data_IF_747111572558
#
_entry.id   IF_747111572558
#
_cell.length_a   1.000
_cell.length_b   1.000
_cell.length_c   1.000
_cell.angle_alpha   90.00
_cell.angle_beta   90.00
_cell.angle_gamma   90.00
#
_symmetry.space_group_name_H-M   'P 1'
#
loop_
_entity.id
_entity.type
_entity.pdbx_description
1 polymer ?
#
# COMPACT_ATOMS: atom_id res chain seq x y z
N UNK A 1 -0.22 3.23 25.94
CA UNK A 1 -1.37 3.54 25.66
C UNK A 1 -1.71 2.60 24.14
N UNK A 2 -2.84 2.28 24.54
CA UNK A 2 -2.87 0.94 23.20
C UNK A 2 -3.55 2.19 21.96
N UNK A 3 -2.78 2.26 20.93
CA UNK A 3 -3.35 3.30 20.54
C UNK A 3 -4.44 2.74 19.27
N UNK A 4 -5.56 3.29 19.16
CA UNK A 4 -6.81 2.49 18.64
C UNK A 4 -6.26 2.17 17.51
N UNK A 5 -6.68 0.90 16.93
CA UNK A 5 -6.92 0.25 15.61
C UNK A 5 -7.48 0.97 14.73
N UNK A 6 -6.88 2.08 14.13
CA UNK A 6 -7.23 2.46 13.45
C UNK A 6 -7.95 1.74 12.18
N UNK A 7 -9.14 1.65 11.91
CA UNK A 7 -9.36 0.96 11.21
C UNK A 7 -9.07 1.45 9.96
N UNK A 8 -8.09 0.29 9.03
CA UNK A 8 -7.54 0.69 7.93
C UNK A 8 -8.51 0.02 7.08
N UNK A 9 -9.27 1.50 6.23
CA UNK A 9 -10.29 2.08 5.21
C UNK A 9 -9.65 1.64 3.86
N UNK A 10 -9.93 1.43 2.85
CA UNK A 10 -9.98 1.75 1.53
C UNK A 10 -9.31 2.77 1.03
N UNK A 11 -9.86 3.87 1.75
CA UNK A 11 -9.47 5.35 1.65
C UNK A 11 -8.47 5.93 2.80
N UNK A 12 -8.13 4.70 3.38
CA UNK A 12 -6.67 5.26 4.29
C UNK A 12 -5.64 5.75 3.56
N UNK A 13 -4.97 6.74 3.52
CA UNK A 13 -3.94 6.86 3.17
C UNK A 13 -3.07 6.36 4.28
N UNK A 14 -1.51 5.93 3.09
CA UNK A 14 -0.32 5.41 3.85
C UNK A 14 0.29 6.59 4.41
N UNK A 15 0.41 7.86 3.94
CA UNK A 15 1.65 8.90 3.97
C UNK A 15 0.85 9.52 5.21
N UNK A 16 -0.38 10.24 5.07
CA UNK A 16 -1.19 11.19 5.78
C UNK A 16 -1.66 10.73 6.88
N UNK A 17 -2.72 9.34 6.86
CA UNK A 17 -3.26 8.41 7.95
C UNK A 17 -2.36 7.76 8.49
N UNK A 18 -1.70 6.66 8.14
CA UNK A 18 -0.82 5.84 9.19
C UNK A 18 0.88 6.82 9.17
N UNK A 19 1.00 7.77 8.66
CA UNK A 19 2.33 7.84 9.04
C UNK A 19 3.70 7.47 7.85
N UNK A 20 3.30 6.34 6.92
CA UNK A 20 4.34 6.48 6.67
C UNK A 20 5.03 7.05 6.07
N UNK A 21 6.36 6.92 5.99
CA UNK A 21 7.14 7.22 5.17
C UNK A 21 7.51 7.05 3.92
N UNK A 22 8.31 7.43 3.39
CA UNK A 22 9.18 6.66 2.13
C UNK A 22 9.55 5.67 1.98
N UNK A 23 10.05 5.19 3.13
CA UNK A 23 10.98 3.99 3.34
C UNK A 23 9.87 2.93 3.74
N UNK A 24 8.85 3.34 4.75
CA UNK A 24 7.96 2.35 4.73
C UNK A 24 7.18 1.86 3.43
N UNK A 25 6.54 3.05 2.62
CA UNK A 25 6.23 2.76 1.32
C UNK A 25 7.49 1.86 0.67
N UNK A 26 8.75 1.99 0.16
CA UNK A 26 9.14 0.59 -0.41
C UNK A 26 9.33 -0.51 0.19
N UNK A 27 8.91 -0.57 1.54
CA UNK A 27 9.17 -1.75 1.78
C UNK A 27 7.76 -2.74 1.86
N UNK A 28 6.54 -1.96 2.00
CA UNK A 28 5.25 -2.16 1.82
C UNK A 28 5.10 -2.76 0.02
N UNK A 29 5.58 -1.63 -0.91
CA UNK A 29 5.65 -2.37 -2.19
C UNK A 29 6.59 -3.80 -2.66
N UNK A 30 7.47 -4.13 -1.88
CA UNK A 30 8.42 -4.80 -1.98
C UNK A 30 7.58 -6.03 -1.82
N UNK A 31 6.93 -6.20 -0.56
CA UNK A 31 6.42 -7.01 0.27
C UNK A 31 5.37 -7.56 -0.61
N UNK A 32 4.55 -6.75 -1.61
CA UNK A 32 3.18 -6.87 -2.44
C UNK A 32 4.00 -7.82 -3.40
N UNK A 33 5.28 -7.26 -3.99
CA UNK A 33 6.03 -7.99 -4.88
C UNK A 33 5.85 -9.32 -4.84
N UNK A 34 6.81 -9.65 -3.14
CA UNK A 34 6.89 -11.19 -3.03
C UNK A 34 5.80 -11.99 -2.39
N UNK A 35 4.63 -11.43 -1.63
CA UNK A 35 3.66 -11.78 -1.54
C UNK A 35 2.68 -12.03 -2.60
N UNK A 36 2.36 -11.50 -3.68
CA UNK A 36 1.54 -11.89 -5.07
C UNK A 36 2.66 -12.08 -5.62
N UNK A 37 3.78 -12.82 -6.43
CA UNK A 37 4.92 -12.77 -7.23
C UNK A 37 4.32 -11.81 -8.21
N UNK A 38 4.63 -10.00 -7.89
CA UNK A 38 3.95 -9.48 -8.80
C UNK A 38 5.44 -8.42 -9.30
N UNK A 39 5.52 -7.81 -9.99
CA UNK A 39 6.28 -6.68 -10.26
C UNK A 39 5.63 -5.06 -10.75
N UNK A 40 5.97 -4.40 -9.50
CA UNK A 40 5.20 -2.82 -9.52
C UNK A 40 6.45 -2.23 -9.76
N UNK A 41 6.46 -1.35 -11.02
CA UNK A 41 6.75 -0.39 -11.34
C UNK A 41 7.01 0.60 -10.22
N UNK A 42 8.44 1.35 -10.15
CA UNK A 42 8.06 2.73 -9.67
C UNK A 42 6.75 3.82 -9.78
N UNK A 43 6.93 3.76 -10.95
CA UNK A 43 5.84 4.67 -11.52
C UNK A 43 4.37 4.42 -11.13
N UNK A 44 3.89 3.04 -11.05
CA UNK A 44 2.83 2.96 -10.55
C UNK A 44 2.76 2.55 -9.25
N UNK A 45 3.65 2.20 -8.35
CA UNK A 45 3.86 2.66 -6.84
C UNK A 45 3.93 3.29 -6.33
N UNK A 46 4.62 4.69 -6.93
CA UNK A 46 4.40 6.00 -6.52
C UNK A 46 2.68 7.07 -6.43
N UNK A 47 1.63 5.90 -7.32
CA UNK A 47 0.15 5.68 -7.62
C UNK A 47 -0.04 5.44 -6.27
N UNK A 48 0.28 4.59 -5.84
CA UNK A 48 -0.36 3.91 -4.50
C UNK A 48 -0.28 4.59 -2.95
N UNK A 49 -1.35 6.04 -3.35
CA UNK A 49 -1.32 6.56 -2.04
C UNK A 49 -2.35 6.36 -0.84
N UNK A 50 -3.00 5.26 -1.41
CA UNK A 50 -4.05 4.19 -0.26
C UNK A 50 -4.25 3.22 -0.70
N UNK A 51 -4.27 2.37 0.78
CA UNK A 51 -4.72 0.96 0.86
C UNK A 51 -5.85 0.49 -0.24
N UNK A 52 -6.92 1.38 -0.73
CA UNK A 52 -7.60 1.00 -1.79
C UNK A 52 -7.26 1.16 -2.99
N UNK A 53 -6.30 1.83 -3.19
CA UNK A 53 -5.20 1.63 -4.79
C UNK A 53 -4.81 0.38 -4.76
N UNK A 54 -3.79 -0.06 -3.72
CA UNK A 54 -2.91 -1.16 -3.78
C UNK A 54 -4.00 -1.98 -3.68
N UNK A 55 -4.94 -2.55 -3.31
CA UNK A 55 -6.08 -3.62 -3.85
C UNK A 55 -6.47 -3.69 -4.74
N UNK A 56 -6.89 -2.80 -5.08
CA UNK A 56 -7.01 -2.30 -6.97
C UNK A 56 -6.40 -2.57 -7.86
N UNK A 57 -5.04 -2.37 -7.36
CA UNK A 57 -3.61 -2.60 -8.35
C UNK A 57 -2.91 -3.84 -8.13
N UNK A 58 -3.45 -4.93 -7.39
CA UNK A 58 -3.60 -6.64 -7.01
C UNK A 58 -4.09 -7.08 -7.72
N UNK A 59 -5.23 -6.51 -8.03
CA UNK A 59 -6.62 -7.04 -8.52
C UNK A 59 -6.59 -6.83 -9.92
N UNK A 60 -6.28 -6.07 -10.16
CA UNK A 60 -6.28 -6.02 -11.47
C UNK A 60 -4.63 -6.52 -12.55
N UNK A 61 -3.77 -6.90 -11.52
CA UNK A 61 -2.70 -7.95 -12.10
C UNK A 61 -3.01 -9.09 -12.06
N UNK A 62 -3.90 -9.80 -10.95
CA UNK A 62 -4.37 -10.95 -10.65
C UNK A 62 -5.60 -11.71 -11.56
N UNK A 63 -6.23 -10.67 -12.35
CA UNK A 63 -7.42 -10.80 -13.17
C UNK A 63 -7.43 -11.33 -14.33
#
# INVERSE_FOLDING_TARGET
>A
MRGSEEKVRPETSFVDDLGADSLDTVELVMELEDRFDLSIPEEEAKKILTVGDAVKFIVAQKG
#
